data_IF_605069096694
#
_entry.id   IF_605069096694
#
_cell.length_a   1.000
_cell.length_b   1.000
_cell.length_c   1.000
_cell.angle_alpha   90.00
_cell.angle_beta   90.00
_cell.angle_gamma   90.00
#
_symmetry.space_group_name_H-M   'P 1'
#
loop_
_entity.id
_entity.type
_entity.pdbx_description
1 polymer ?
#
# COMPACT_ATOMS: atom_id res chain seq x y z
N UNK A 1 -10.53 -3.22 3.52
CA UNK A 1 -9.28 -2.68 3.19
C UNK A 1 -8.38 -4.04 2.69
N UNK A 2 -7.03 -3.62 2.03
CA UNK A 2 -5.96 -4.09 1.33
C UNK A 2 -4.46 -3.53 2.88
N UNK A 3 -3.86 -4.56 2.93
CA UNK A 3 -2.88 -4.66 3.99
C UNK A 3 -1.59 -4.92 3.00
N UNK A 4 -0.92 -4.23 2.68
CA UNK A 4 0.66 -4.05 2.00
C UNK A 4 1.47 -4.09 2.95
N UNK A 5 2.17 -5.23 3.52
CA UNK A 5 3.54 -5.09 4.07
C UNK A 5 4.55 -5.40 3.25
N UNK A 6 4.53 -5.65 2.54
CA UNK A 6 6.15 -6.13 1.27
C UNK A 6 5.90 -5.01 0.24
N UNK A 7 7.21 -4.90 -0.54
CA UNK A 7 6.95 -4.04 -1.63
C UNK A 7 6.76 -5.16 -3.10
N UNK A 8 6.49 -6.49 -2.36
CA UNK A 8 6.13 -7.44 -3.60
C UNK A 8 5.08 -8.39 -3.02
N UNK A 9 5.02 -9.14 -4.19
CA UNK A 9 4.22 -10.78 -3.29
C UNK A 9 4.83 -11.57 -3.53
N UNK A 10 4.51 -12.61 -2.01
CA UNK A 10 5.01 -13.94 -2.31
C UNK A 10 6.86 -14.00 -1.64
N UNK A 11 7.12 -15.42 -1.75
CA UNK A 11 8.53 -15.62 -1.34
C UNK A 11 8.95 -16.24 -2.63
N UNK A 12 10.08 -16.80 -2.84
CA UNK A 12 10.95 -17.65 -3.98
C UNK A 12 11.44 -16.50 -5.22
N UNK A 13 11.21 -15.44 -5.72
CA UNK A 13 11.24 -14.86 -6.57
C UNK A 13 11.12 -13.33 -6.87
N UNK A 14 12.13 -12.19 -6.00
CA UNK A 14 11.62 -11.13 -5.76
C UNK A 14 11.17 -10.59 -7.31
N UNK A 15 11.96 -10.51 -8.23
CA UNK A 15 11.57 -9.84 -9.87
C UNK A 15 10.26 -10.37 -10.21
N UNK A 16 9.80 -11.78 -10.16
CA UNK A 16 8.23 -12.59 -10.00
C UNK A 16 7.33 -11.92 -8.57
N UNK A 17 7.90 -11.64 -7.62
CA UNK A 17 7.05 -10.88 -6.78
C UNK A 17 6.76 -9.33 -7.21
N UNK A 18 7.30 -8.73 -7.53
CA UNK A 18 7.33 -6.94 -7.89
C UNK A 18 6.27 -6.79 -9.19
N UNK A 19 6.16 -7.93 -10.29
CA UNK A 19 5.39 -8.52 -11.48
C UNK A 19 4.05 -8.72 -10.73
N UNK A 20 3.98 -9.69 -10.23
CA UNK A 20 2.27 -9.80 -9.46
C UNK A 20 2.21 -8.89 -8.40
N UNK A 21 2.83 -7.74 -7.66
CA UNK A 21 2.27 -6.60 -7.10
C UNK A 21 1.66 -5.84 -8.06
N UNK A 22 2.45 -5.55 -9.56
CA UNK A 22 1.77 -4.76 -10.38
C UNK A 22 0.28 -5.09 -10.39
N UNK A 23 0.69 -6.58 -11.26
CA UNK A 23 -0.93 -6.88 -11.48
C UNK A 23 -1.46 -6.52 -10.59
N UNK A 24 -1.39 -7.28 -9.80
CA UNK A 24 -2.61 -7.22 -8.30
C UNK A 24 -3.11 -5.16 -8.50
N UNK A 25 -2.45 -4.65 -7.98
CA UNK A 25 -2.52 -2.85 -8.31
C UNK A 25 -3.38 -2.46 -9.24
N UNK A 26 -2.98 -3.28 -10.51
CA UNK A 26 -3.62 -2.81 -11.31
C UNK A 26 -5.19 -3.55 -11.83
N UNK A 27 -5.62 -4.63 -10.98
CA UNK A 27 -6.53 -5.34 -10.91
C UNK A 27 -7.64 -4.94 -10.08
N UNK A 28 -6.88 -4.00 -8.46
CA UNK A 28 -7.40 -4.06 -7.88
C UNK A 28 -8.01 -2.58 -7.97
N UNK A 29 -7.64 -1.91 -8.79
CA UNK A 29 -8.00 -0.78 -9.44
C UNK A 29 -9.35 -0.85 -10.36
N UNK A 30 -9.85 -1.86 -10.80
CA UNK A 30 -10.45 -2.27 -12.08
C UNK A 30 -11.58 -2.79 -11.61
N UNK A 31 -11.97 -3.74 -9.91
CA UNK A 31 -12.84 -4.42 -9.60
C UNK A 31 -13.57 -4.12 -8.62
N UNK A 32 -14.92 -3.63 -8.63
CA UNK A 32 -15.65 -3.01 -7.62
C UNK A 32 -16.07 -4.64 -6.79
N UNK A 33 -16.39 -3.60 -5.58
CA UNK A 33 -16.70 -2.66 -4.56
C UNK A 33 -14.88 -2.20 -4.10
N UNK A 34 -14.45 -1.23 -4.89
CA UNK A 34 -13.55 -0.53 -4.11
C UNK A 34 -13.11 -0.90 -2.37
N UNK A 35 -11.66 -1.31 -2.17
CA UNK A 35 -11.63 -0.94 -0.98
C UNK A 35 -11.38 0.13 -0.21
N UNK A 36 -11.90 0.59 1.18
CA UNK A 36 -12.09 2.08 1.57
C UNK A 36 -10.86 2.12 1.98
N UNK A 37 -9.66 1.26 2.53
CA UNK A 37 -8.46 1.72 3.05
C UNK A 37 -7.33 0.91 1.83
N UNK A 38 -6.00 1.20 1.98
CA UNK A 38 -4.74 0.62 1.38
C UNK A 38 -3.75 1.10 2.31
N UNK A 39 -3.33 -0.21 3.38
CA UNK A 39 -2.50 0.85 4.61
C UNK A 39 -1.16 -0.18 4.04
N UNK A 40 -0.16 0.36 4.40
CA UNK A 40 1.30 0.22 3.74
C UNK A 40 2.00 0.21 4.85
N UNK A 41 3.18 -0.99 5.19
CA UNK A 41 3.93 -1.49 6.27
C UNK A 41 5.11 -1.59 5.53
N UNK A 42 6.72 -1.79 6.95
CA UNK A 42 7.68 -2.32 6.28
C UNK A 42 8.19 -1.97 4.74
N UNK A 43 8.18 -2.64 4.15
CA UNK A 43 8.61 -2.55 3.39
C UNK A 43 7.68 -2.32 1.79
N UNK A 44 6.40 -2.45 2.30
CA UNK A 44 5.29 -1.78 1.48
C UNK A 44 5.06 -0.56 1.23
N UNK A 45 6.18 0.51 2.73
CA UNK A 45 6.08 1.70 2.66
C UNK A 45 7.13 2.17 0.94
N UNK A 46 8.14 1.70 0.56
CA UNK A 46 8.48 2.19 -0.33
C UNK A 46 7.55 2.00 -2.11
N UNK A 47 6.15 1.34 -2.09
CA UNK A 47 6.10 1.73 -3.00
C UNK A 47 5.25 3.04 -3.48
N UNK A 48 4.99 4.06 -2.20
CA UNK A 48 4.42 4.70 -1.69
C UNK A 48 5.20 6.30 -2.07
N UNK A 49 6.37 5.93 -2.10
CA UNK A 49 7.58 7.17 -1.98
C UNK A 49 8.01 7.66 -3.64
N UNK A 50 8.89 8.66 -3.44
CA UNK A 50 9.83 8.66 -5.02
C UNK A 50 10.55 7.58 -5.52
N UNK A 51 10.28 7.66 -6.88
CA UNK A 51 11.12 6.49 -7.73
C UNK A 51 10.76 5.27 -7.39
N UNK A 52 9.35 5.22 -7.01
CA UNK A 52 8.64 3.80 -7.46
C UNK A 52 7.72 3.70 -8.28
N UNK A 53 7.78 2.09 -9.34
CA UNK A 53 7.29 2.22 -10.47
C UNK A 53 5.79 2.66 -10.61
N UNK A 54 4.91 2.16 -9.05
CA UNK A 54 3.64 2.04 -9.46
C UNK A 54 3.18 3.31 -8.55
N UNK A 55 4.20 4.78 -8.41
CA UNK A 55 2.92 5.65 -8.14
C UNK A 55 1.72 5.93 -8.72
N UNK A 56 1.54 6.42 -10.01
CA UNK A 56 0.76 6.74 -11.26
C UNK A 56 -0.58 5.70 -11.06
N UNK A 57 -0.30 4.47 -10.53
CA UNK A 57 -1.10 3.49 -9.97
C UNK A 57 -1.97 3.51 -9.19
N UNK A 58 -0.85 3.43 -8.12
CA UNK A 58 -1.90 4.18 -6.74
C UNK A 58 -2.30 5.56 -6.83
N UNK A 59 -1.62 6.57 -7.59
CA UNK A 59 -2.96 7.45 -7.70
C UNK A 59 -4.07 7.55 -8.49
N UNK A 60 -4.17 6.42 -9.31
CA UNK A 60 -5.51 6.29 -10.09
C UNK A 60 -6.38 5.63 -8.54
N UNK A 61 -5.63 4.47 -7.69
CA UNK A 61 -6.69 4.21 -6.82
C UNK A 61 -7.19 5.12 -5.67
N UNK A 62 -6.39 6.19 -5.43
CA UNK A 62 -6.82 7.12 -4.79
C UNK A 62 -7.46 7.88 -5.46
N UNK A 63 -7.75 7.92 -6.29
CA UNK A 63 -9.06 9.05 -7.40
C UNK A 63 -9.89 8.58 -7.23
N UNK A 64 -10.13 6.96 -6.84
CA UNK A 64 -11.40 6.12 -6.56
C UNK A 64 -12.46 6.20 -5.49
N UNK A 65 -11.20 7.05 -4.45
CA UNK A 65 -11.85 6.90 -3.27
C UNK A 65 -11.20 6.46 -2.11
N UNK A 66 -10.29 5.41 -2.71
CA UNK A 66 -9.30 4.95 -1.80
C UNK A 66 -8.33 5.64 -0.83
N UNK A 67 -8.53 4.96 0.23
CA UNK A 67 -7.32 6.08 1.52
C UNK A 67 -6.03 5.26 1.26
N UNK A 68 -5.22 6.57 0.73
CA UNK A 68 -3.84 5.14 0.91
C UNK A 68 -3.06 5.71 2.55
N UNK A 69 -3.14 4.86 3.51
CA UNK A 69 -2.74 5.18 4.34
C UNK A 69 -0.78 4.72 4.44
N UNK A 70 -0.15 5.41 4.66
CA UNK A 70 1.33 4.89 4.74
C UNK A 70 2.33 4.56 6.29
N UNK A 71 2.56 3.67 7.02
CA UNK A 71 3.55 3.86 8.26
C UNK A 71 4.36 4.83 8.03
N UNK A 72 4.08 5.99 9.40
CA UNK A 72 5.34 6.10 9.53
C UNK A 72 6.35 6.24 10.49
N UNK A 73 6.61 5.27 11.13
CA UNK A 73 7.42 4.14 11.72
C UNK A 73 8.59 3.99 10.58
N UNK A 74 7.58 3.08 10.04
CA UNK A 74 8.69 2.25 8.08
C UNK A 74 9.02 3.39 7.41
N UNK A 75 8.77 4.37 7.25
CA UNK A 75 9.02 5.47 6.81
C UNK A 75 10.50 5.89 7.04
N UNK A 76 10.16 6.35 8.62
CA UNK A 76 11.13 7.17 9.41
C UNK A 76 12.47 5.87 9.96
N UNK A 77 12.40 4.83 9.65
CA UNK A 77 13.27 3.65 9.59
C UNK A 77 14.39 3.67 8.12
N UNK A 78 13.32 3.58 7.21
CA UNK A 78 14.20 3.58 5.71
C UNK A 78 14.48 4.97 5.11
N UNK A 79 14.33 5.91 6.08
CA UNK A 79 14.86 7.35 5.79
C UNK A 79 14.17 7.96 4.49
N UNK A 80 12.80 7.21 4.24
CA UNK A 80 12.13 7.73 3.24
C UNK A 80 11.05 8.76 3.29
N UNK A 81 10.60 9.12 4.77
CA UNK A 81 9.44 10.09 5.19
C UNK A 81 9.63 11.69 4.08
N UNK A 82 10.43 11.98 3.91
CA UNK A 82 10.92 13.52 3.35
C UNK A 82 9.98 13.06 1.70
N UNK A 83 10.57 11.98 0.78
CA UNK A 83 10.25 11.61 -0.42
C UNK A 83 8.61 10.73 -0.68
N UNK A 84 8.01 10.93 0.25
CA UNK A 84 6.27 10.34 0.55
C UNK A 84 5.73 11.30 -1.14
N UNK A 85 4.88 10.67 -1.42
CA UNK A 85 4.42 10.83 -2.99
C UNK A 85 3.04 10.73 -3.32
N UNK A 86 2.63 9.71 -2.33
CA UNK A 86 0.91 9.54 -2.46
C UNK A 86 0.47 8.93 -0.99
N UNK A 87 -0.72 9.24 -0.92
CA UNK A 87 -1.41 9.00 0.46
C UNK A 87 -1.02 9.72 1.74
N UNK A 88 -1.18 9.57 2.99
CA UNK A 88 -0.89 9.93 3.96
C UNK A 88 -0.36 9.19 5.15
N UNK A 89 0.45 9.58 6.01
CA UNK A 89 0.88 9.23 7.40
C UNK A 89 0.21 8.73 7.85
N UNK A 90 0.23 7.42 8.54
CA UNK A 90 -0.02 6.55 9.81
C UNK A 90 0.22 6.30 10.40
N UNK A 91 -0.25 5.89 11.53
CA UNK A 91 0.47 5.03 12.66
C UNK A 91 0.09 3.60 13.07
N UNK A 92 0.43 2.82 14.21
CA UNK A 92 0.20 1.83 14.26
C UNK A 92 -1.74 1.72 14.90
N UNK A 93 -2.02 2.70 16.19
CA UNK A 93 -3.16 2.82 16.30
C UNK A 93 -4.36 3.26 15.67
N UNK A 94 -3.99 4.15 14.19
CA UNK A 94 -4.83 4.01 13.13
C UNK A 94 -5.49 2.78 12.49
N UNK A 95 -3.96 2.07 12.01
CA UNK A 95 -4.57 1.22 11.38
C UNK A 95 -4.79 -0.30 12.19
N UNK A 96 -4.66 -0.55 13.52
CA UNK A 96 -5.23 -1.51 13.80
C UNK A 96 -6.48 -0.67 13.69
N UNK A 97 -7.37 0.16 14.14
CA UNK A 97 -9.09 0.64 14.39
C UNK A 97 -9.35 0.50 12.75
N UNK A 98 -8.58 0.64 12.02
CA UNK A 98 -9.26 0.08 10.51
C UNK A 98 -9.37 -1.13 10.30
N UNK A 99 -8.16 -1.95 10.78
CA UNK A 99 -8.59 -3.45 10.46
C UNK A 99 -9.26 -4.10 12.03
N UNK A 100 -9.10 -3.80 12.60
CA UNK A 100 -10.61 -4.00 13.55
C UNK A 100 -11.79 -4.35 13.30
N UNK A 101 -12.41 -2.82 12.68
CA UNK A 101 -13.47 -2.17 12.20
C UNK A 101 -14.04 -2.95 10.36
N UNK A 102 -12.87 -3.61 10.34
CA UNK A 102 -13.21 -4.12 8.50
C UNK A 102 -13.72 -4.65 9.00
N UNK A 103 -14.87 -5.24 7.58
CA UNK A 103 -15.87 -6.79 7.33
C UNK A 103 -14.30 -7.32 6.62
N UNK A 104 -13.96 -6.99 6.21
CA UNK A 104 -12.70 -7.86 5.41
C UNK A 104 -10.86 -6.87 5.04
N UNK A 105 -10.11 -7.76 5.31
CA UNK A 105 -8.87 -7.69 5.08
C UNK A 105 -8.20 -8.74 4.46
N UNK A 106 -7.89 -7.77 3.21
CA UNK A 106 -6.82 -8.70 2.29
C UNK A 106 -5.39 -8.20 2.30
N UNK A 107 -4.49 -9.43 2.50
CA UNK A 107 -3.45 -9.19 3.20
C UNK A 107 -2.08 -10.08 1.79
N UNK A 108 -1.43 -8.58 1.49
CA UNK A 108 -0.77 -9.27 0.14
C UNK A 108 1.15 -9.09 0.59
#
# INVERSE_FOLDING_TARGET
>A
VVFINKDRVGHGDDELGRMLLKAFLENISLVEPYPSHMVFMNSGVKLAVEGSEVLEKLREIESKGVELLVCGTCLSFFGLKDGLAVGRITNQNEAVKIFTAASKVITI
#
